data_IF_799971736369
#
_entry.id   IF_799971736369
#
_cell.length_a   1.000
_cell.length_b   1.000
_cell.length_c   1.000
_cell.angle_alpha   90.00
_cell.angle_beta   90.00
_cell.angle_gamma   90.00
#
_symmetry.space_group_name_H-M   'P 1'
#
loop_
_entity.id
_entity.type
_entity.pdbx_description
1 polymer ?
#
# COMPACT_ATOMS: atom_id res chain seq x y z
N UNK A 1 65.69 18.90 4.38
CA UNK A 1 64.34 18.90 3.97
C UNK A 1 63.70 17.12 3.98
N UNK A 2 62.68 17.03 5.39
CA UNK A 2 62.00 15.95 5.82
C UNK A 2 61.48 15.07 5.45
N UNK A 3 60.98 13.70 4.80
CA UNK A 3 60.01 13.56 3.80
C UNK A 3 59.30 13.11 4.87
N UNK A 4 57.55 13.64 5.20
CA UNK A 4 56.74 12.85 6.05
C UNK A 4 55.99 11.59 5.31
N UNK A 5 56.06 10.62 5.76
CA UNK A 5 55.22 9.87 5.32
C UNK A 5 53.87 9.64 6.00
N UNK A 6 52.67 9.48 4.94
CA UNK A 6 51.65 9.91 5.19
C UNK A 6 50.62 8.56 5.86
N UNK A 7 51.40 7.34 6.01
CA UNK A 7 50.93 5.98 6.76
C UNK A 7 50.82 6.61 8.19
N UNK A 8 51.21 7.11 8.46
CA UNK A 8 51.87 7.01 10.46
C UNK A 8 50.08 8.30 10.93
N UNK A 9 49.72 9.15 9.94
CA UNK A 9 48.59 9.84 10.67
C UNK A 9 46.79 9.44 10.68
N UNK A 10 46.96 7.86 9.90
CA UNK A 10 45.89 7.49 9.90
C UNK A 10 45.63 6.40 11.27
N UNK A 11 46.02 6.27 12.38
CA UNK A 11 46.60 5.36 13.07
C UNK A 11 46.15 6.04 14.41
N UNK A 12 46.18 7.58 14.25
CA UNK A 12 46.00 8.63 15.55
C UNK A 12 44.47 9.10 15.54
N UNK A 13 43.54 8.80 14.98
CA UNK A 13 42.08 8.94 15.04
C UNK A 13 41.59 8.24 15.74
N UNK A 14 41.96 7.16 16.55
CA UNK A 14 41.34 5.91 17.08
C UNK A 14 40.46 5.74 18.49
N UNK A 15 41.52 7.05 19.39
CA UNK A 15 41.47 6.76 20.40
C UNK A 15 41.42 8.23 21.32
N UNK A 16 40.01 8.40 21.22
CA UNK A 16 40.32 9.89 22.40
C UNK A 16 38.45 10.44 21.97
N UNK A 17 37.81 9.61 22.80
CA UNK A 17 36.52 10.23 23.66
C UNK A 17 35.59 9.68 24.23
N UNK A 18 36.29 8.87 25.07
CA UNK A 18 34.96 8.06 26.22
C UNK A 18 34.94 8.60 27.32
N UNK A 19 34.16 9.08 28.35
CA UNK A 19 33.48 9.45 29.35
C UNK A 19 33.01 11.14 29.43
N UNK A 20 31.61 11.07 30.27
CA UNK A 20 31.32 12.07 30.82
C UNK A 20 29.99 12.43 29.83
N UNK A 21 28.73 12.39 30.43
CA UNK A 21 28.06 12.89 31.98
C UNK A 21 26.82 11.99 31.92
N UNK A 22 26.25 11.24 32.56
CA UNK A 22 25.01 11.49 34.09
C UNK A 22 23.85 11.79 33.43
N UNK A 23 23.04 10.58 33.59
CA UNK A 23 21.51 10.75 34.29
C UNK A 23 20.43 11.79 33.89
N UNK A 24 19.85 11.08 33.04
CA UNK A 24 18.37 11.76 33.08
C UNK A 24 17.26 10.44 33.14
N UNK A 25 17.09 9.69 34.10
CA UNK A 25 16.04 8.75 34.59
C UNK A 25 14.78 10.02 34.66
N UNK A 26 13.75 10.51 34.23
CA UNK A 26 12.32 10.79 34.69
C UNK A 26 11.38 10.11 33.95
N UNK A 27 10.94 9.70 35.40
CA UNK A 27 9.64 8.74 35.29
C UNK A 27 8.41 9.64 34.40
N UNK A 28 7.53 9.02 33.47
CA UNK A 28 6.43 9.65 33.25
C UNK A 28 5.79 8.20 33.48
N UNK A 29 5.66 7.65 34.37
CA UNK A 29 4.43 6.36 34.61
C UNK A 29 3.00 6.94 34.87
N UNK A 30 3.00 7.18 33.60
CA UNK A 30 1.18 7.49 33.31
C UNK A 30 0.24 6.49 33.68
N UNK A 31 -0.26 6.76 35.09
CA UNK A 31 -1.16 5.90 35.92
C UNK A 31 -2.64 5.96 35.13
N UNK A 32 -3.66 4.94 35.69
CA UNK A 32 -4.43 4.67 34.88
C UNK A 32 -5.74 5.78 34.89
N UNK A 33 -6.30 5.99 33.43
CA UNK A 33 -7.71 6.06 33.90
C UNK A 33 -8.21 5.34 32.46
N UNK A 34 -8.90 4.14 32.64
CA UNK A 34 -10.21 3.92 31.90
C UNK A 34 -10.95 4.78 32.15
N UNK A 35 -12.12 4.96 30.65
CA UNK A 35 -13.14 5.36 30.68
C UNK A 35 -14.42 4.66 31.64
N UNK A 36 -15.19 4.91 32.16
CA UNK A 36 -16.18 4.59 33.03
C UNK A 36 -17.45 3.68 32.06
N UNK A 37 -18.06 2.72 32.42
CA UNK A 37 -19.10 2.11 31.27
C UNK A 37 -20.44 2.63 31.77
N UNK A 38 -20.90 3.74 31.56
CA UNK A 38 -21.95 3.69 32.30
C UNK A 38 -22.50 5.06 31.84
N UNK A 39 -22.96 5.47 30.36
CA UNK A 39 -24.19 6.17 30.01
C UNK A 39 -24.99 5.46 29.03
N UNK A 40 -25.86 4.87 29.65
CA UNK A 40 -26.90 4.69 28.67
C UNK A 40 -28.35 5.26 28.67
N UNK A 41 -28.21 5.95 27.56
CA UNK A 41 -29.24 7.39 27.09
C UNK A 41 -30.70 6.10 26.95
N UNK A 42 -31.55 5.66 28.45
CA UNK A 42 -32.93 5.21 27.92
C UNK A 42 -33.72 6.68 27.37
N UNK A 43 -34.02 5.94 25.87
CA UNK A 43 -34.81 6.81 24.99
C UNK A 43 -36.16 6.19 25.08
N UNK A 44 -36.73 7.07 25.35
CA UNK A 44 -38.36 6.47 25.69
C UNK A 44 -39.10 5.99 24.07
N UNK A 45 -39.53 4.72 24.24
CA UNK A 45 -40.35 4.23 23.22
C UNK A 45 -41.59 5.16 22.91
N UNK A 46 -41.68 5.57 21.63
CA UNK A 46 -42.82 6.00 21.18
C UNK A 46 -43.05 5.16 19.91
N UNK A 47 -44.32 4.61 20.34
CA UNK A 47 -45.11 3.78 19.05
C UNK A 47 -45.38 4.61 18.29
N UNK A 48 -44.86 4.97 16.65
CA UNK A 48 -45.16 5.58 15.73
C UNK A 48 -45.66 4.53 14.65
N UNK A 49 -46.72 4.19 14.19
CA UNK A 49 -47.50 3.45 13.16
C UNK A 49 -46.08 3.15 12.39
N UNK A 50 -45.84 2.20 11.72
CA UNK A 50 -45.26 1.87 10.77
C UNK A 50 -45.70 1.80 9.17
N UNK A 51 -45.34 2.60 8.32
CA UNK A 51 -46.14 2.61 7.22
C UNK A 51 -45.23 1.40 6.67
N UNK A 52 -45.77 0.00 6.11
CA UNK A 52 -45.39 -0.96 5.36
C UNK A 52 -44.27 -0.33 4.20
N UNK A 53 -42.90 -1.02 4.48
CA UNK A 53 -41.82 -0.57 3.20
C UNK A 53 -42.74 -1.01 2.04
N UNK A 54 -42.80 -0.42 1.29
CA UNK A 54 -43.13 -0.56 0.01
C UNK A 54 -41.72 -1.22 -0.91
N UNK A 55 -42.02 -2.57 -1.64
CA UNK A 55 -40.80 -3.05 -1.86
C UNK A 55 -39.73 -2.61 -3.23
N UNK A 56 -38.98 -1.20 -2.49
CA UNK A 56 -38.34 -1.17 -3.65
C UNK A 56 -37.51 -1.79 -4.29
N UNK A 57 -38.01 -1.87 -5.67
CA UNK A 57 -37.02 -2.73 -6.68
C UNK A 57 -36.10 -2.57 -6.78
N UNK A 58 -34.70 -2.70 -6.08
CA UNK A 58 -33.15 -2.36 -6.51
C UNK A 58 -32.88 -3.14 -7.47
N UNK A 59 -32.86 -2.90 -8.38
CA UNK A 59 -31.61 -2.85 -9.28
C UNK A 59 -30.49 -3.57 -8.24
N UNK A 60 -29.69 -4.92 -9.21
CA UNK A 60 -28.47 -5.36 -8.56
C UNK A 60 -27.59 -4.16 -9.04
N UNK A 61 -26.37 -4.26 -8.34
CA UNK A 61 -24.99 -3.35 -8.40
C UNK A 61 -24.57 -3.62 -9.94
N UNK A 62 -24.64 -2.93 -10.57
CA UNK A 62 -23.65 -2.71 -11.75
C UNK A 62 -22.00 -3.09 -11.72
N UNK A 63 -21.99 -4.03 -11.75
CA UNK A 63 -20.02 -4.11 -12.07
C UNK A 63 -19.71 -3.79 -13.29
N UNK A 64 -18.81 -3.08 -12.92
CA UNK A 64 -18.01 -2.54 -14.52
C UNK A 64 -17.48 -3.53 -15.17
N UNK A 65 -17.37 -3.27 -16.80
CA UNK A 65 -17.58 -4.02 -17.75
C UNK A 65 -16.06 -3.44 -18.52
N UNK A 66 -15.26 -3.78 -18.70
CA UNK A 66 -14.06 -3.80 -19.64
C UNK A 66 -13.81 -4.46 -20.66
N UNK A 67 -13.80 -4.26 -21.67
CA UNK A 67 -13.64 -4.67 -22.97
C UNK A 67 -12.36 -4.27 -24.21
N UNK A 68 -11.95 -5.48 -25.03
CA UNK A 68 -10.85 -5.22 -25.60
C UNK A 68 -9.83 -5.78 -24.91
N UNK A 69 -8.59 -6.36 -25.68
CA UNK A 69 -7.12 -7.37 -25.12
C UNK A 69 -6.24 -6.28 -24.88
N UNK A 70 -6.12 -5.12 -25.43
CA UNK A 70 -4.80 -3.70 -24.64
C UNK A 70 -4.73 -3.64 -23.77
N UNK A 71 -3.41 -4.17 -22.79
CA UNK A 71 -2.88 -4.22 -22.01
C UNK A 71 -2.96 -2.36 -21.08
N UNK A 72 -2.30 -1.85 -22.05
CA UNK A 72 -2.01 -0.50 -21.96
C UNK A 72 -3.66 0.24 -21.86
N UNK A 73 -4.44 -0.19 -22.69
CA UNK A 73 -5.62 0.54 -22.39
C UNK A 73 -6.64 0.06 -21.33
N UNK A 74 -6.34 -0.94 -21.19
CA UNK A 74 -7.35 -1.62 -19.71
C UNK A 74 -6.36 -1.41 -18.62
N UNK A 75 -5.18 -1.55 -18.31
CA UNK A 75 -4.52 -0.48 -17.16
C UNK A 75 -5.05 0.92 -17.19
N UNK A 76 -5.14 1.41 -17.98
CA UNK A 76 -5.38 2.73 -17.90
C UNK A 76 -7.03 3.41 -17.24
N UNK A 77 -7.36 2.11 -17.51
CA UNK A 77 -8.81 2.43 -16.85
C UNK A 77 -9.25 1.62 -15.58
N UNK A 78 -8.42 0.39 -16.01
CA UNK A 78 -8.66 -0.32 -13.99
C UNK A 78 -7.84 0.12 -12.90
N UNK A 79 -6.52 0.44 -13.46
CA UNK A 79 -6.21 0.53 -12.32
C UNK A 79 -4.88 2.02 -12.03
N UNK A 80 -4.62 2.82 -13.41
CA UNK A 80 -4.09 3.97 -12.92
C UNK A 80 -4.29 4.99 -11.85
N UNK A 81 -5.72 4.77 -11.73
CA UNK A 81 -6.13 5.78 -10.64
C UNK A 81 -5.26 5.57 -9.14
N UNK A 82 -4.98 4.45 -9.36
CA UNK A 82 -4.02 3.97 -7.71
C UNK A 82 -2.50 3.93 -8.29
N UNK A 83 -2.21 3.63 -9.47
CA UNK A 83 -0.56 2.94 -9.85
C UNK A 83 0.10 3.93 -10.66
N UNK A 84 -0.88 4.76 -10.86
CA UNK A 84 -0.03 6.03 -12.10
C UNK A 84 0.07 5.70 -13.31
N UNK A 85 -0.44 6.62 -14.63
CA UNK A 85 -0.52 6.32 -15.69
C UNK A 85 0.52 5.31 -16.52
N UNK A 86 1.74 5.95 -15.89
CA UNK A 86 3.07 5.71 -16.62
C UNK A 86 3.87 4.24 -15.45
N UNK A 87 3.12 3.40 -14.38
CA UNK A 87 3.31 2.87 -13.49
C UNK A 87 4.06 3.80 -12.31
N UNK A 88 4.22 5.02 -11.88
CA UNK A 88 5.07 5.57 -11.37
C UNK A 88 4.34 5.66 -9.89
N UNK A 89 3.25 4.81 -9.82
CA UNK A 89 2.26 5.08 -8.30
C UNK A 89 1.65 6.38 -8.33
N UNK A 90 1.28 6.79 -7.36
CA UNK A 90 0.22 8.03 -6.79
C UNK A 90 0.40 7.90 -4.98
N UNK A 91 -0.03 8.74 -4.66
CA UNK A 91 -0.52 8.85 -3.26
C UNK A 91 -1.36 7.17 -2.75
N UNK A 92 -2.30 7.34 -3.59
CA UNK A 92 -3.28 6.19 -3.36
C UNK A 92 -2.68 4.69 -3.61
N UNK A 93 -1.66 4.63 -3.97
CA UNK A 93 -0.39 3.17 -4.46
C UNK A 93 0.79 3.22 -5.34
N UNK A 94 1.49 1.86 -4.85
CA UNK A 94 2.84 1.89 -5.25
C UNK A 94 3.17 1.95 -6.59
N UNK A 95 4.45 2.66 -7.07
CA UNK A 95 5.20 2.20 -8.15
C UNK A 95 4.80 0.33 -8.54
N UNK A 96 4.51 0.40 -9.80
CA UNK A 96 5.29 -0.90 -10.38
C UNK A 96 6.73 -0.78 -10.77
N UNK A 97 7.44 0.48 -11.08
CA UNK A 97 8.52 0.55 -11.36
C UNK A 97 9.37 0.21 -10.36
N UNK A 98 9.12 -0.11 -9.66
CA UNK A 98 10.12 -0.85 -8.18
C UNK A 98 10.63 -2.31 -8.48
N UNK A 99 12.09 -2.44 -8.07
CA UNK A 99 12.13 -4.19 -7.93
C UNK A 99 11.76 -5.26 -6.54
N UNK A 100 10.87 -4.42 -6.41
CA UNK A 100 10.07 -5.28 -5.08
C UNK A 100 8.95 -6.34 -5.67
N UNK A 101 8.53 -5.54 -7.28
CA UNK A 101 7.89 -5.88 -8.22
C UNK A 101 8.12 -6.67 -9.63
N UNK A 102 9.48 -6.99 -9.26
CA UNK A 102 10.19 -8.15 -10.53
C UNK A 102 9.92 -9.37 -10.41
N UNK A 103 9.90 -9.56 -11.52
CA UNK A 103 9.01 -11.11 -11.65
C UNK A 103 9.44 -12.64 -10.89
N UNK A 104 10.99 -11.70 -10.51
CA UNK A 104 11.74 -12.76 -9.16
C UNK A 104 11.40 -12.69 -7.71
N UNK A 105 10.65 -11.76 -7.50
CA UNK A 105 10.31 -11.50 -6.24
C UNK A 105 8.47 -11.38 -6.20
N UNK A 106 8.06 -10.51 -6.86
CA UNK A 106 6.56 -10.82 -7.29
C UNK A 106 6.21 -11.25 -8.82
N UNK A 107 6.33 -12.77 -8.48
CA UNK A 107 5.97 -13.28 -10.46
C UNK A 107 4.17 -13.12 -10.63
N UNK A 108 4.03 -12.67 -11.84
CA UNK A 108 2.42 -12.63 -12.43
C UNK A 108 1.09 -13.29 -11.98
N UNK A 109 1.50 -14.51 -11.24
CA UNK A 109 0.60 -14.95 -10.57
C UNK A 109 -0.12 -14.22 -8.73
N UNK A 110 0.80 -13.20 -8.69
CA UNK A 110 0.69 -12.54 -7.34
C UNK A 110 -0.40 -11.42 -8.39
N UNK A 111 0.14 -10.86 -9.27
CA UNK A 111 -1.09 -10.14 -9.93
C UNK A 111 -2.43 -10.32 -10.16
N UNK A 112 -2.20 -11.92 -10.60
CA UNK A 112 -3.38 -12.44 -10.78
C UNK A 112 -4.10 -12.35 -9.23
N UNK A 113 -3.87 -12.80 -8.61
CA UNK A 113 -4.64 -12.64 -7.00
C UNK A 113 -4.61 -11.62 -6.64
N UNK A 114 -3.72 -10.52 -6.59
CA UNK A 114 -4.02 -8.89 -6.51
C UNK A 114 -5.45 -8.54 -6.98
N UNK A 115 -5.50 -8.67 -8.28
CA UNK A 115 -6.98 -8.96 -9.11
C UNK A 115 -7.94 -9.00 -8.44
N UNK A 116 -7.82 -10.67 -8.23
CA UNK A 116 -9.51 -11.33 -8.44
C UNK A 116 -9.76 -11.14 -6.61
N UNK A 117 -8.43 -10.90 -5.21
CA UNK A 117 -8.58 -11.01 -4.37
C UNK A 117 -8.47 -10.10 -3.28
N UNK A 118 -7.74 -9.24 -4.17
CA UNK A 118 -7.28 -7.67 -3.32
C UNK A 118 -5.77 -8.08 -2.62
N UNK A 119 -5.08 -7.27 -1.56
CA UNK A 119 -4.01 -7.44 -1.44
C UNK A 119 -4.33 -6.60 -0.14
N UNK A 120 -3.64 -7.20 1.08
CA UNK A 120 -2.96 -6.92 2.48
C UNK A 120 -2.03 -5.95 2.11
N UNK A 121 -2.26 -4.87 2.78
CA UNK A 121 -1.12 -3.95 3.11
C UNK A 121 -0.03 -4.78 3.35
N UNK A 122 1.44 -4.78 2.99
CA UNK A 122 2.64 -5.41 3.58
C UNK A 122 4.08 -4.69 2.98
N UNK A 123 3.68 -4.25 1.88
CA UNK A 123 5.04 -3.48 1.67
C UNK A 123 5.11 -2.07 1.93
N UNK A 124 4.27 -1.49 2.15
CA UNK A 124 3.89 0.23 1.82
C UNK A 124 2.97 0.42 2.57
N UNK A 125 2.59 1.62 2.99
CA UNK A 125 1.40 2.41 4.21
C UNK A 125 0.53 2.53 2.86
N UNK A 126 0.12 1.92 1.79
CA UNK A 126 -1.17 2.69 1.04
C UNK A 126 -2.41 2.20 1.31
N UNK A 127 -2.77 1.34 2.66
CA UNK A 127 -3.60 0.22 2.59
C UNK A 127 -3.86 -1.04 1.93
N UNK A 128 -5.12 -1.25 2.54
CA UNK A 128 -5.08 -2.75 1.17
C UNK A 128 -5.69 -2.26 0.09
N UNK A 129 -5.66 -2.90 -1.37
CA UNK A 129 -5.78 -3.01 -2.28
C UNK A 129 -7.55 -4.02 -2.58
N UNK A 130 -8.51 -3.36 -3.00
CA UNK A 130 -9.20 -4.26 -3.00
C UNK A 130 -9.59 -4.76 -4.30
N UNK A 131 -10.19 -6.11 -4.45
CA UNK A 131 -10.39 -6.99 -5.84
C UNK A 131 -11.18 -5.68 -7.00
N UNK A 132 -9.96 -6.19 -7.94
CA UNK A 132 -11.09 -5.48 -9.15
C UNK A 132 -11.87 -6.30 -10.20
N UNK A 133 -13.21 -6.15 -9.83
CA UNK A 133 -14.08 -6.68 -10.70
C UNK A 133 -14.33 -6.59 -11.97
N UNK A 134 -14.72 -7.32 -13.06
CA UNK A 134 -15.00 -6.78 -14.11
C UNK A 134 -14.01 -7.16 -15.11
N UNK A 135 -13.00 -7.53 -14.93
CA UNK A 135 -11.39 -8.02 -15.44
C UNK A 135 -11.93 -9.25 -16.08
N UNK A 136 -12.08 -9.65 -17.33
CA UNK A 136 -11.54 -11.54 -17.25
C UNK A 136 -10.40 -11.67 -17.54
N UNK A 137 -9.58 -13.14 -17.11
CA UNK A 137 -8.64 -13.69 -16.91
C UNK A 137 -7.42 -13.01 -18.11
N UNK A 138 -7.82 -13.42 -19.62
CA UNK A 138 -6.82 -12.69 -20.46
C UNK A 138 -6.95 -11.46 -20.41
N UNK A 139 -8.21 -10.78 -20.09
CA UNK A 139 -7.37 -8.63 -19.61
C UNK A 139 -6.50 -8.77 -18.86
N UNK A 140 -6.66 -9.54 -17.73
CA UNK A 140 -6.09 -9.11 -16.22
C UNK A 140 -4.36 -10.00 -17.38
N UNK A 141 -4.33 -11.01 -18.00
CA UNK A 141 -2.59 -11.63 -18.49
C UNK A 141 -2.01 -10.37 -19.39
N UNK A 142 -3.01 -9.79 -20.05
CA UNK A 142 -2.62 -8.16 -20.94
C UNK A 142 -1.80 -7.26 -20.02
N UNK A 143 -2.56 -6.80 -19.30
CA UNK A 143 -2.27 -5.95 -18.55
C UNK A 143 -0.83 -5.74 -17.60
N UNK A 144 -0.98 -7.26 -16.90
CA UNK A 144 0.82 -8.13 -16.56
C UNK A 144 1.42 -7.88 -17.62
N UNK A 145 1.03 -8.31 -18.83
CA UNK A 145 2.58 -8.63 -20.12
C UNK A 145 2.68 -6.78 -20.46
N UNK A 146 1.80 -5.54 -20.46
CA UNK A 146 1.97 -4.57 -20.59
C UNK A 146 2.60 -3.79 -19.03
N UNK A 147 3.06 -4.75 -17.91
CA UNK A 147 3.58 -4.07 -16.61
C UNK A 147 4.79 -4.41 -17.19
N UNK A 148 5.00 -5.63 -16.98
CA UNK A 148 6.42 -6.12 -17.56
C UNK A 148 7.18 -5.70 -18.45
N UNK A 149 6.61 -4.84 -20.06
CA UNK A 149 7.30 -4.41 -20.72
C UNK A 149 7.54 -3.30 -20.44
N UNK A 150 6.81 -2.16 -19.27
CA UNK A 150 7.46 -1.20 -18.88
C UNK A 150 8.31 -1.36 -17.97
N UNK A 151 8.41 -2.29 -16.72
CA UNK A 151 9.67 -3.13 -16.13
C UNK A 151 10.74 -3.16 -16.69
N UNK A 152 10.96 -4.02 -17.97
CA UNK A 152 11.99 -4.53 -18.92
C UNK A 152 12.80 -3.11 -19.41
N UNK A 153 11.37 -2.35 -19.81
CA UNK A 153 12.25 -0.52 -20.08
C UNK A 153 12.64 0.02 -19.17
N UNK A 154 12.79 0.01 -18.06
CA UNK A 154 13.10 0.70 -16.86
C UNK A 154 14.09 0.02 -15.84
N UNK A 155 14.42 -1.19 -16.63
CA UNK A 155 15.80 -2.10 -16.33
C UNK A 155 15.80 -3.49 -15.25
N UNK A 156 14.22 -3.19 -14.65
CA UNK A 156 13.44 -4.48 -13.91
C UNK A 156 13.23 -5.37 -14.44
N UNK A 157 13.95 -6.86 -13.90
CA UNK A 157 13.76 -7.85 -14.37
C UNK A 157 13.84 -9.14 -13.47
#
# INVERSE_FOLDING_TARGET
MPTSNPRRLRRACLAALAAAVLALVVACTGDERAPDPTETPTVAATTEATPTPTPTSTSPPTVPRFSGTDGRALYGQACAVCHGQALEGTNAGPTFLNRIYAPGHHADISFIFAVERGVRAHHWDFGNMAPVEGLEHEQVLAIIAFIREQQRAAGIE
#
